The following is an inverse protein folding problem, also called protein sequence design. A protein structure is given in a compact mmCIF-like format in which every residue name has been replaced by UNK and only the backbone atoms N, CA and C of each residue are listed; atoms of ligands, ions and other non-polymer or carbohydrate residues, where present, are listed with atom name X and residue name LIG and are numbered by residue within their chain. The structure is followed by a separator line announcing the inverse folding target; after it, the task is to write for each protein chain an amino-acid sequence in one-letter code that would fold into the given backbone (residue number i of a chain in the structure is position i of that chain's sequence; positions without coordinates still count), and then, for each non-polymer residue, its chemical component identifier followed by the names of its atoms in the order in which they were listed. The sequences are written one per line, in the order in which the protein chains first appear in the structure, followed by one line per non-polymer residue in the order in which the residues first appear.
data_IF_360243390094
#
_entry.id   IF_360243390094
#
_cell.length_a   1.000
_cell.length_b   1.000
_cell.length_c   1.000
_cell.angle_alpha   90.00
_cell.angle_beta   90.00
_cell.angle_gamma   90.00
#
_symmetry.space_group_name_H-M   'P 1'
#
loop_
_entity.id
_entity.type
_entity.pdbx_description
1 polymer ?
#
# COMPACT_ATOMS: atom_id res chain seq x y z
N UNK A 1 -15.71 7.58 15.00
CA UNK A 1 -15.04 6.32 14.93
C UNK A 1 -15.82 5.15 14.96
N UNK A 2 -14.89 4.41 14.34
CA UNK A 2 -16.04 2.99 14.27
C UNK A 2 -16.44 2.89 15.50
N UNK A 3 -15.56 2.50 16.86
CA UNK A 3 -16.46 2.88 18.08
C UNK A 3 -17.64 3.25 17.71
N UNK A 4 -17.58 4.80 18.00
CA UNK A 4 -19.01 5.91 17.98
C UNK A 4 -20.09 4.95 17.25
N UNK A 5 -20.06 4.23 15.96
CA UNK A 5 -21.29 4.16 15.02
C UNK A 5 -21.55 2.31 15.69
N UNK A 6 -20.92 1.61 15.90
CA UNK A 6 -20.58 0.71 16.70
C UNK A 6 -21.88 0.77 17.77
N UNK A 7 -21.31 1.61 18.74
CA UNK A 7 -21.82 2.09 19.61
C UNK A 7 -23.87 2.54 20.03
N UNK A 8 -23.84 3.24 18.51
CA UNK A 8 -24.98 4.00 18.18
C UNK A 8 -25.93 2.75 17.62
N UNK A 9 -25.75 2.05 16.69
CA UNK A 9 -26.02 0.07 16.53
C UNK A 9 -26.28 -0.71 17.36
N UNK A 10 -25.36 -0.60 18.55
CA UNK A 10 -25.79 -1.37 19.64
C UNK A 10 -27.17 -0.82 20.28
N UNK A 11 -26.93 0.60 20.85
CA UNK A 11 -27.84 1.20 21.78
C UNK A 11 -29.37 1.31 20.24
N UNK A 12 -29.46 0.93 18.98
CA UNK A 12 -30.64 0.87 18.48
C UNK A 12 -31.20 -0.78 18.02
N UNK A 13 -30.13 -1.49 17.85
CA UNK A 13 -30.59 -3.14 17.98
C UNK A 13 -29.58 -4.10 18.72
N UNK A 14 -29.80 -4.08 19.93
CA UNK A 14 -28.46 -4.80 21.09
C UNK A 14 -28.61 -6.00 20.09
N UNK A 15 -27.27 -6.79 19.70
CA UNK A 15 -26.68 -7.81 19.32
C UNK A 15 -25.93 -8.88 19.77
N UNK A 16 -25.71 -9.75 19.96
CA UNK A 16 -24.58 -10.80 20.36
C UNK A 16 -23.31 -10.83 19.36
N UNK A 17 -23.75 -10.33 18.33
CA UNK A 17 -22.45 -10.33 17.24
C UNK A 17 -22.13 -9.06 17.50
N UNK A 18 -22.12 -8.04 18.14
CA UNK A 18 -21.30 -6.93 18.70
C UNK A 18 -20.43 -7.77 19.23
N UNK A 19 -20.52 -8.58 20.19
CA UNK A 19 -19.29 -8.84 21.01
C UNK A 19 -18.86 -10.41 20.20
N UNK A 20 -19.73 -10.74 19.65
CA UNK A 20 -19.35 -12.40 19.28
C UNK A 20 -19.38 -12.51 17.57
N UNK A 21 -18.79 -11.46 16.67
CA UNK A 21 -18.64 -11.47 15.21
C UNK A 21 -18.69 -12.79 14.53
N UNK A 22 -19.65 -13.03 13.37
CA UNK A 22 -19.32 -14.61 12.66
C UNK A 22 -18.14 -14.85 12.70
N UNK A 23 -17.64 -16.15 12.54
CA UNK A 23 -16.41 -16.22 12.05
C UNK A 23 -16.27 -15.96 10.34
N UNK A 24 -15.16 -15.72 9.62
CA UNK A 24 -14.81 -15.23 8.43
C UNK A 24 -14.76 -16.66 7.75
N UNK A 25 -15.53 -16.49 6.66
CA UNK A 25 -15.35 -18.05 5.76
C UNK A 25 -14.46 -17.46 5.04
N UNK A 26 -13.33 -18.42 4.73
CA UNK A 26 -12.53 -17.68 3.33
C UNK A 26 -13.41 -18.00 2.21
N UNK A 27 -13.10 -16.96 1.21
CA UNK A 27 -13.29 -17.46 0.06
C UNK A 27 -12.65 -18.65 -0.75
N UNK A 28 -13.34 -19.11 -1.47
CA UNK A 28 -12.98 -20.18 -2.18
C UNK A 28 -12.29 -19.87 -3.49
N UNK A 29 -10.83 -19.80 -4.20
CA UNK A 29 -10.21 -19.30 -5.27
C UNK A 29 -11.40 -18.41 -6.25
N UNK A 30 -12.33 -19.37 -6.87
CA UNK A 30 -12.90 -18.58 -7.89
C UNK A 30 -13.83 -17.40 -7.64
N UNK A 31 -14.18 -17.65 -6.09
CA UNK A 31 -14.64 -15.81 -5.32
C UNK A 31 -13.75 -15.08 -5.12
N UNK A 32 -12.74 -15.54 -4.92
CA UNK A 32 -11.34 -14.47 -4.21
C UNK A 32 -11.09 -13.91 -5.92
N UNK A 33 -11.24 -14.74 -6.81
CA UNK A 33 -10.81 -13.92 -7.64
C UNK A 33 -11.47 -13.04 -8.40
N UNK A 34 -12.98 -13.62 -8.55
CA UNK A 34 -14.13 -12.25 -9.18
C UNK A 34 -14.24 -11.33 -8.01
N UNK A 35 -13.81 -11.48 -6.74
CA UNK A 35 -13.92 -9.94 -5.84
C UNK A 35 -12.39 -9.35 -5.89
N UNK A 36 -11.35 -9.89 -6.32
CA UNK A 36 -10.03 -9.11 -6.88
C UNK A 36 -10.41 -8.54 -8.28
N UNK A 37 -10.89 -9.53 -9.12
CA UNK A 37 -11.31 -8.17 -10.24
C UNK A 37 -12.23 -7.75 -10.55
N UNK A 38 -13.50 -7.21 -10.08
CA UNK A 38 -14.53 -6.82 -9.95
C UNK A 38 -13.89 -5.08 -9.74
N UNK A 39 -12.68 -4.86 -8.65
CA UNK A 39 -12.48 -3.99 -8.03
C UNK A 39 -11.75 -2.81 -9.17
N UNK A 40 -11.42 -3.22 -9.99
CA UNK A 40 -10.30 -2.36 -10.93
C UNK A 40 -9.06 -1.69 -10.61
N UNK A 41 -9.03 -1.83 -9.26
CA UNK A 41 -7.39 -1.85 -8.60
C UNK A 41 -6.88 -2.96 -8.69
N UNK A 42 -5.59 -2.95 -8.33
CA UNK A 42 -4.30 -3.85 -7.75
C UNK A 42 -4.20 -3.74 -6.60
N UNK A 43 -4.24 -5.06 -5.81
CA UNK A 43 -3.55 -5.60 -4.55
C UNK A 43 -1.90 -6.12 -4.90
N UNK A 44 -1.14 -5.22 -4.04
CA UNK A 44 0.32 -5.92 -3.93
C UNK A 44 0.60 -6.27 -2.45
N UNK A 45 1.20 -7.90 -2.51
CA UNK A 45 1.67 -8.37 -1.29
C UNK A 45 2.98 -8.42 -0.98
N UNK A 46 3.37 -7.69 -0.27
CA UNK A 46 4.93 -7.95 0.35
C UNK A 46 5.05 -8.83 1.27
N UNK A 47 5.56 -10.01 1.03
CA UNK A 47 5.65 -11.18 1.97
C UNK A 47 7.00 -11.22 1.97
N UNK A 48 7.14 -11.44 3.07
CA UNK A 48 8.77 -12.14 3.88
C UNK A 48 8.31 -12.53 5.09
N UNK A 49 9.75 -13.55 5.70
CA UNK A 49 9.73 -14.52 6.60
C UNK A 49 10.93 -14.07 7.28
N UNK A 50 10.27 -14.26 8.61
CA UNK A 50 11.44 -13.58 9.87
C UNK A 50 10.72 -14.45 11.23
N UNK A 51 11.92 -15.26 11.54
CA UNK A 51 11.53 -16.13 12.74
C UNK A 51 12.07 -14.62 13.63
N UNK A 52 11.39 -15.38 15.26
CA UNK A 52 12.09 -14.91 16.50
C UNK A 52 12.21 -13.72 16.57
N UNK A 53 10.52 -13.05 16.45
CA UNK A 53 10.23 -11.60 17.12
C UNK A 53 9.53 -11.70 18.08
N UNK A 54 9.93 -11.12 18.83
CA UNK A 54 8.41 -10.55 20.45
C UNK A 54 7.23 -10.03 19.54
N UNK A 55 5.88 -10.71 19.96
CA UNK A 55 4.82 -9.80 18.85
C UNK A 55 4.55 -8.52 18.98
N UNK A 56 4.95 -7.60 20.76
CA UNK A 56 5.19 -6.74 21.22
C UNK A 56 5.99 -5.68 20.14
N UNK A 57 6.68 -5.89 20.05
CA UNK A 57 7.80 -5.41 19.23
C UNK A 57 7.41 -5.35 17.86
N UNK A 58 6.98 -6.86 16.92
CA UNK A 58 7.10 -7.19 15.99
C UNK A 58 5.67 -6.09 14.89
N UNK A 59 4.95 -6.48 15.90
CA UNK A 59 3.53 -5.03 15.25
C UNK A 59 4.22 -3.55 15.02
N UNK A 60 4.86 -3.27 16.20
CA UNK A 60 5.32 -1.73 15.62
C UNK A 60 6.05 -1.63 14.86
N UNK A 61 7.04 -2.66 13.90
CA UNK A 61 7.90 -2.12 13.25
C UNK A 61 7.13 -2.76 11.89
N UNK A 62 6.11 -3.71 11.39
CA UNK A 62 5.33 -3.86 10.86
C UNK A 62 4.61 -3.22 10.37
N UNK A 63 4.09 -2.08 11.21
CA UNK A 63 3.29 -0.37 10.99
C UNK A 63 4.05 0.28 10.47
N UNK A 64 5.23 0.61 11.38
CA UNK A 64 6.00 1.06 10.55
C UNK A 64 6.79 0.87 8.92
N UNK A 65 6.99 -0.16 8.69
CA UNK A 65 7.40 -0.54 7.35
C UNK A 65 6.17 -0.47 6.73
N UNK A 66 5.11 -0.54 6.70
CA UNK A 66 4.09 -0.39 5.95
C UNK A 66 3.83 0.96 5.93
N UNK A 67 3.97 1.98 6.60
CA UNK A 67 4.12 3.41 6.61
C UNK A 67 5.15 4.01 5.47
N UNK A 68 6.30 3.39 5.94
CA UNK A 68 7.20 3.72 4.78
C UNK A 68 6.89 2.83 3.47
N UNK A 69 6.03 2.25 3.33
CA UNK A 69 6.07 1.44 1.42
C UNK A 69 5.03 2.18 1.10
N UNK A 70 4.07 2.67 1.94
CA UNK A 70 2.80 3.17 1.74
C UNK A 70 3.36 4.88 1.25
N UNK A 71 3.94 5.25 1.97
CA UNK A 71 4.40 6.66 1.81
C UNK A 71 5.20 7.20 0.32
N UNK A 72 5.63 5.78 0.16
CA UNK A 72 6.98 6.01 -1.09
C UNK A 72 6.34 5.59 -2.22
N UNK A 73 5.00 4.77 -2.38
CA UNK A 73 4.38 4.25 -3.01
C UNK A 73 3.38 5.67 -3.91
N UNK A 74 3.04 6.71 -2.61
CA UNK A 74 2.23 7.84 -2.99
C UNK A 74 2.94 9.07 -3.60
N UNK A 75 4.54 8.44 -3.06
CA UNK A 75 5.46 9.89 -3.73
C UNK A 75 5.70 9.72 -5.49
N UNK A 76 5.65 8.74 -5.16
CA UNK A 76 5.75 8.00 -6.85
C UNK A 76 4.27 8.39 -7.64
N UNK A 77 3.00 8.55 -6.84
CA UNK A 77 2.24 8.54 -7.93
C UNK A 77 1.15 7.67 -7.74
N UNK A 78 1.32 6.33 -7.36
CA UNK A 78 1.18 4.94 -7.14
C UNK A 78 0.05 5.33 -5.99
N UNK A 79 -1.33 5.66 -6.04
CA UNK A 79 -1.82 6.28 -4.49
C UNK A 79 -2.93 4.88 -4.03
N UNK A 80 -2.34 4.70 -2.80
CA UNK A 80 -2.40 3.85 -1.57
C UNK A 80 -4.03 4.04 -1.42
N UNK A 81 -5.07 3.14 -1.61
CA UNK A 81 -6.65 3.45 -1.27
C UNK A 81 -6.62 2.49 0.10
N UNK A 82 -6.38 1.71 0.48
CA UNK A 82 -5.96 0.72 1.58
C UNK A 82 -4.91 -0.02 1.71
N UNK A 83 -4.21 0.22 3.45
CA UNK A 83 -3.38 -1.02 3.53
C UNK A 83 -3.37 -1.60 5.12
N UNK A 84 -3.13 -3.04 5.11
CA UNK A 84 -3.08 -3.15 5.81
C UNK A 84 -1.76 -4.23 6.54
N UNK A 85 -1.88 -5.00 7.84
CA UNK A 85 -0.35 -5.73 7.93
C UNK A 85 -1.04 -7.34 8.38
N UNK A 86 -0.29 -8.31 8.17
CA UNK A 86 -0.90 -9.56 8.61
C UNK A 86 0.27 -10.35 9.20
N UNK A 87 0.61 -10.54 10.22
CA UNK A 87 1.39 -11.65 10.27
C UNK A 87 0.79 -13.41 10.99
N UNK A 88 1.51 -13.95 10.80
CA UNK A 88 1.22 -15.58 12.27
C UNK A 88 1.75 -15.22 13.46
N UNK A 89 2.18 -14.24 13.22
CA UNK A 89 3.07 -13.72 14.94
C UNK A 89 4.02 -15.52 14.95
N UNK A 90 5.05 -15.68 14.03
CA UNK A 90 5.91 -16.81 13.84
C UNK A 90 7.06 -16.25 13.20
N UNK A 91 6.53 -17.01 11.70
CA UNK A 91 8.03 -16.40 10.51
C UNK A 91 6.96 -15.61 9.53
N UNK A 92 6.24 -15.93 9.31
CA UNK A 92 4.95 -15.38 7.60
C UNK A 92 4.66 -13.63 8.32
N UNK A 93 5.47 -12.75 7.26
CA UNK A 93 4.51 -11.96 7.59
C UNK A 93 4.00 -11.09 6.47
N UNK A 94 3.12 -10.46 6.12
CA UNK A 94 3.07 -9.92 4.58
C UNK A 94 1.91 -8.48 4.80
N UNK A 95 2.36 -7.44 4.42
CA UNK A 95 2.57 -5.99 3.88
C UNK A 95 1.59 -5.86 3.00
N UNK A 96 0.22 -5.39 2.89
CA UNK A 96 -0.57 -5.35 1.62
C UNK A 96 -1.10 -3.92 1.53
N UNK A 97 -1.04 -3.35 0.28
CA UNK A 97 -1.29 -2.35 -0.30
C UNK A 97 -2.79 -2.50 -1.46
N UNK A 98 -4.16 -1.63 -1.45
CA UNK A 98 -4.73 -2.31 -2.43
C UNK A 98 -4.63 -0.31 -3.30
N UNK A 99 -4.04 -0.74 -4.34
CA UNK A 99 -3.28 0.71 -5.32
C UNK A 99 -4.28 0.94 -6.05
N UNK A 100 -4.74 2.25 -6.19
CA UNK A 100 -5.71 2.84 -7.24
C UNK A 100 -5.53 2.43 -8.99
N UNK A 101 -4.13 2.65 -9.35
CA UNK A 101 -3.49 2.17 -10.86
C UNK A 101 -2.29 1.46 -10.43
N UNK A 102 -2.44 0.16 -11.22
CA UNK A 102 -1.13 -0.75 -11.40
C UNK A 102 -0.29 0.30 -12.36
N UNK A 103 -0.81 0.85 -13.64
CA UNK A 103 0.08 1.37 -14.71
C UNK A 103 0.09 2.90 -14.30
N UNK A 104 0.97 3.83 -14.57
CA UNK A 104 0.96 5.36 -14.67
C UNK A 104 1.00 5.48 -16.16
N UNK A 105 0.60 6.90 -16.43
CA UNK A 105 1.34 7.27 -18.08
C UNK A 105 2.31 7.65 -17.39
N UNK A 106 3.36 7.74 -18.79
CA UNK A 106 5.08 8.03 -18.62
C UNK A 106 5.19 9.19 -18.45
N UNK A 107 4.35 10.68 -18.57
CA UNK A 107 4.56 12.07 -18.68
C UNK A 107 3.91 12.06 -17.13
N UNK A 108 4.69 12.46 -16.38
CA UNK A 108 4.02 14.27 -14.94
C UNK A 108 4.10 14.90 -14.85
N UNK A 109 3.72 15.42 -14.86
CA UNK A 109 3.67 17.02 -14.19
C UNK A 109 3.91 17.47 -12.86
N UNK A 110 5.21 18.42 -12.99
CA UNK A 110 6.05 18.37 -11.91
C UNK A 110 5.55 19.81 -11.08
N UNK A 111 5.41 20.28 -10.49
CA UNK A 111 5.28 21.89 -9.74
C UNK A 111 6.70 22.48 -9.25
N UNK A 112 7.28 23.44 -9.56
CA UNK A 112 7.99 24.13 -9.38
C UNK A 112 7.77 25.19 -8.26
N UNK A 113 8.53 25.82 -7.61
CA UNK A 113 8.66 27.29 -6.98
C UNK A 113 7.77 28.20 -8.05
N UNK A 114 6.89 29.05 -7.38
CA UNK A 114 6.26 29.99 -7.39
C UNK A 114 7.29 31.36 -8.63
N UNK A 115 6.82 31.99 -9.03
CA UNK A 115 7.96 32.64 -9.98
C UNK A 115 9.01 33.77 -9.92
N UNK A 116 8.03 34.28 -8.70
CA UNK A 116 8.77 35.57 -7.40
C UNK A 116 10.06 35.24 -7.08
N UNK A 117 9.89 33.80 -6.47
CA UNK A 117 11.21 33.30 -5.82
C UNK A 117 12.68 32.62 -6.99
N UNK A 118 13.17 34.36 -7.03
CA UNK A 118 13.77 34.46 -7.91
C UNK A 118 15.66 32.97 -8.16
N UNK A 119 15.97 32.89 -6.90
CA UNK A 119 16.81 32.02 -6.89
C UNK A 119 16.28 30.78 -6.79
N UNK A 120 14.88 30.34 -6.15
CA UNK A 120 14.49 29.03 -6.84
C UNK A 120 13.98 28.85 -7.93
N UNK A 121 13.57 29.49 -8.76
CA UNK A 121 12.97 29.41 -9.68
C UNK A 121 14.77 29.43 -10.38
N UNK A 122 15.35 29.73 -10.17
CA UNK A 122 16.80 29.66 -11.46
C UNK A 122 17.60 28.20 -11.01
N UNK A 123 17.20 27.66 -9.65
CA UNK A 123 17.86 26.30 -9.20
C UNK A 123 16.52 25.11 -10.41
N UNK A 124 15.75 25.91 -10.51
CA UNK A 124 14.44 25.06 -11.37
C UNK A 124 14.65 24.98 -12.65
N UNK A 125 15.13 25.81 -12.94
CA UNK A 125 15.39 25.72 -14.65
C UNK A 125 16.74 25.70 -14.77
N UNK A 126 17.70 25.78 -14.43
CA UNK A 126 19.06 24.98 -14.29
C UNK A 126 18.82 23.51 -14.22
N UNK A 127 18.17 22.61 -13.52
CA UNK A 127 17.84 21.42 -13.45
C UNK A 127 17.15 20.55 -14.73
N UNK A 128 16.29 21.67 -15.19
CA UNK A 128 15.24 20.92 -16.12
C UNK A 128 15.32 21.33 -17.44
N UNK A 129 15.85 22.91 -17.95
CA UNK A 129 15.86 23.12 -18.92
C UNK A 129 16.43 22.24 -19.96
N UNK A 130 17.69 21.49 -19.41
CA UNK A 130 18.31 20.61 -20.53
C UNK A 130 18.01 19.74 -20.34
N UNK A 131 17.69 18.96 -19.31
CA UNK A 131 16.88 17.48 -18.91
C UNK A 131 16.29 16.65 -19.84
N UNK A 132 17.31 15.68 -20.21
CA UNK A 132 16.56 14.03 -21.11
C UNK A 132 15.17 13.82 -20.32
N UNK A 133 15.32 13.93 -19.11
CA UNK A 133 13.78 13.78 -18.23
C UNK A 133 12.75 14.53 -18.52
N UNK A 134 12.86 15.84 -19.31
CA UNK A 134 11.79 16.75 -19.16
C UNK A 134 11.34 16.91 -21.04
N UNK A 135 10.26 16.57 -20.59
CA UNK A 135 9.67 16.24 -21.75
C UNK A 135 8.76 17.49 -22.89
N UNK A 136 8.86 18.29 -21.51
CA UNK A 136 8.02 19.50 -22.47
C UNK A 136 8.24 20.53 -20.86
N UNK A 137 7.97 21.88 -21.19
CA UNK A 137 8.40 22.97 -20.22
C UNK A 137 10.31 23.18 -20.19
N UNK A 138 10.74 23.78 -19.22
CA UNK A 138 10.08 25.22 -18.14
C UNK A 138 8.57 25.99 -18.62
N UNK A 139 7.82 26.01 -18.21
CA UNK A 139 6.43 26.74 -18.56
C UNK A 139 5.76 27.68 -17.29
N UNK A 140 5.16 28.55 -17.19
CA UNK A 140 4.43 28.96 -16.21
C UNK A 140 3.10 29.02 -16.48
N UNK A 141 2.43 27.99 -15.54
CA UNK A 141 0.88 28.00 -14.95
C UNK A 141 0.77 28.45 -13.56
N UNK A 142 -0.30 29.21 -13.99
CA UNK A 142 -0.55 30.70 -12.81
C UNK A 142 0.61 31.59 -12.45
N UNK A 143 1.42 31.07 -11.16
CA UNK A 143 1.85 31.94 -10.33
C UNK A 143 3.41 30.58 -10.59
N UNK A 144 3.19 29.64 -10.73
CA UNK A 144 4.22 28.64 -10.76
C UNK A 144 5.22 28.57 -12.08
N UNK A 145 6.36 27.83 -11.71
CA UNK A 145 7.05 27.17 -12.71
C UNK A 145 6.48 25.52 -12.66
N UNK A 146 6.42 25.07 -14.04
CA UNK A 146 5.83 23.70 -14.02
C UNK A 146 6.79 23.20 -15.70
N UNK A 147 6.58 21.85 -15.36
CA UNK A 147 7.65 20.98 -16.49
C UNK A 147 6.62 19.39 -16.36
N UNK A 148 6.72 19.25 -17.65
CA UNK A 148 6.19 17.52 -17.78
C UNK A 148 7.76 16.90 -17.76
N UNK A 149 7.82 15.60 -17.08
CA UNK A 149 9.05 15.06 -16.61
C UNK A 149 8.56 13.75 -16.89
N UNK A 150 9.31 12.81 -17.64
CA UNK A 150 9.59 11.41 -17.55
C UNK A 150 9.76 10.48 -16.22
N UNK A 151 7.96 9.46 -15.65
CA UNK A 151 8.63 9.22 -14.74
C UNK A 151 9.62 7.80 -15.06
N UNK A 152 9.79 7.44 -13.95
CA UNK A 152 11.05 6.90 -13.62
C UNK A 152 10.60 5.37 -13.26
N UNK A 153 9.36 5.38 -12.70
CA UNK A 153 8.47 3.81 -12.93
C UNK A 153 6.95 3.96 -13.56
N UNK A 154 6.51 3.10 -14.18
CA UNK A 154 4.91 3.21 -14.69
C UNK A 154 4.20 1.87 -14.14
N UNK A 155 5.32 1.00 -13.36
CA UNK A 155 4.75 0.12 -12.68
C UNK A 155 5.15 0.40 -10.74
N UNK A 156 4.52 -0.11 -10.16
CA UNK A 156 4.70 0.23 -8.91
C UNK A 156 5.57 -1.57 -7.99
N UNK A 157 5.27 -2.32 -9.01
CA UNK A 157 6.42 -3.35 -9.01
C UNK A 157 7.76 -3.28 -8.78
N UNK A 158 8.14 -2.71 -10.24
CA UNK A 158 8.95 -2.17 -10.03
C UNK A 158 10.02 -1.03 -9.54
N UNK A 159 8.79 -0.05 -8.89
CA UNK A 159 9.53 0.90 -8.01
C UNK A 159 9.77 0.02 -6.76
N UNK A 160 9.01 -0.87 -6.20
CA UNK A 160 9.17 -1.64 -4.86
C UNK A 160 10.14 -2.76 -4.89
N UNK A 161 10.32 -3.16 -6.16
CA UNK A 161 12.03 -4.06 -6.21
C UNK A 161 13.33 -3.09 -6.32
N UNK A 162 13.18 -1.91 -6.67
CA UNK A 162 14.36 -0.73 -6.37
C UNK A 162 14.14 -0.35 -5.53
N UNK A 163 13.70 -0.03 -4.43
CA UNK A 163 13.04 0.97 -2.99
C UNK A 163 13.61 -0.57 -2.02
N UNK A 164 13.24 -1.42 -2.78
CA UNK A 164 13.52 -2.66 -1.33
C UNK A 164 15.25 -3.69 -1.51
N UNK A 165 15.40 -3.12 -3.01
CA UNK A 165 16.79 -3.89 -3.00
C UNK A 165 17.51 -4.31 -1.69
N UNK A 166 17.47 -2.87 -1.04
CA UNK A 166 18.58 -2.95 0.71
C UNK A 166 17.80 -3.03 1.58
N UNK A 167 16.66 -3.74 1.50
CA UNK A 167 15.77 -3.98 2.65
C UNK A 167 14.88 -2.97 2.80
N UNK A 168 14.74 -2.00 1.71
CA UNK A 168 14.20 -0.81 2.25
C UNK A 168 14.55 0.64 3.83
N UNK A 169 15.91 0.28 3.40
CA UNK A 169 16.56 1.14 4.63
C UNK A 169 16.33 2.54 4.17
N UNK A 170 16.40 2.94 2.51
CA UNK A 170 16.71 3.99 2.17
C UNK A 170 15.13 5.10 2.15
N UNK A 171 14.02 3.84 1.94
CA UNK A 171 12.45 4.37 2.66
C UNK A 171 11.96 4.63 3.90
N UNK A 172 13.00 4.23 4.86
CA UNK A 172 12.51 4.19 6.47
C UNK A 172 11.97 2.76 6.75
N UNK A 173 12.52 1.64 6.11
CA UNK A 173 11.89 0.22 6.75
C UNK A 173 13.15 0.17 8.19
N UNK A 174 12.08 -0.31 9.12
CA UNK A 174 12.96 -0.60 10.38
C UNK A 174 14.17 -1.76 10.41
N UNK A 175 15.34 -1.39 10.90
CA UNK A 175 16.60 -2.20 10.28
C UNK A 175 16.07 -3.41 10.94
N UNK A 176 15.47 -3.94 11.99
CA UNK A 176 15.21 -5.35 12.47
C UNK A 176 14.66 -5.75 11.01
N UNK A 177 14.11 -5.25 9.94
CA UNK A 177 13.13 -6.04 9.22
C UNK A 177 13.78 -6.50 7.58
N UNK A 178 14.97 -5.24 7.74
CA UNK A 178 15.93 -4.60 6.40
C UNK A 178 16.34 -5.94 5.96
N UNK A 179 16.93 -6.79 6.60
CA UNK A 179 17.27 -8.38 6.08
C UNK A 179 16.77 -9.36 5.46
N UNK A 180 15.51 -9.54 6.67
CA UNK A 180 14.59 -10.53 5.89
C UNK A 180 13.87 -9.94 4.62
N UNK A 181 13.59 -8.57 4.19
CA UNK A 181 12.67 -8.15 3.40
C UNK A 181 13.93 -8.06 1.90
N UNK A 182 15.30 -8.26 2.94
CA UNK A 182 16.10 -8.13 1.57
C UNK A 182 16.39 -10.06 0.98
N UNK A 183 16.07 -10.92 2.04
CA UNK A 183 16.90 -12.30 1.56
C UNK A 183 15.39 -13.08 1.46
N UNK A 184 13.94 -12.44 1.99
CA UNK A 184 13.07 -13.45 1.43
C UNK A 184 11.40 -13.04 1.03
N UNK A 185 11.70 -11.85 0.60
CA UNK A 185 10.58 -10.62 -0.11
C UNK A 185 10.38 -11.02 -1.27
N UNK A 186 8.99 -11.54 -1.60
CA UNK A 186 8.21 -12.03 -2.51
C UNK A 186 7.25 -10.85 -2.62
N UNK A 187 7.45 -10.01 -4.06
CA UNK A 187 5.92 -8.93 -4.37
C UNK A 187 5.01 -9.77 -5.07
N UNK A 188 3.54 -10.15 -4.88
CA UNK A 188 2.57 -10.82 -5.42
C UNK A 188 1.59 -9.49 -5.65
N UNK A 189 1.05 -9.92 -6.67
CA UNK A 189 -0.24 -8.97 -7.41
C UNK A 189 -1.39 -9.72 -7.69
N UNK A 190 -2.19 -9.64 -7.11
CA UNK A 190 -3.88 -9.45 -7.04
C UNK A 190 -3.69 -10.72 -6.55
N UNK A 191 -4.71 -12.06 -7.95
CA UNK A 191 -3.85 -13.66 -7.73
C UNK A 191 -2.89 -14.41 -7.46
N UNK A 192 -1.66 -14.18 -7.72
CA UNK A 192 -0.44 -14.30 -7.18
C UNK A 192 0.07 -14.83 -6.22
N UNK A 193 -1.18 -14.20 -4.83
CA UNK A 193 -0.94 -14.69 -3.76
C UNK A 193 -1.56 -16.02 -3.32
N UNK A 194 -2.62 -16.69 -4.51
CA UNK A 194 -3.74 -17.74 -4.57
C UNK A 194 -2.52 -19.13 -3.61
N UNK A 195 -1.07 -19.54 -3.80
CA UNK A 195 -0.48 -20.25 -3.30
C UNK A 195 -0.67 -20.63 -1.73
N UNK A 196 -0.20 -19.29 -1.45
CA UNK A 196 -0.13 -18.61 0.28
C UNK A 196 -1.27 -18.59 1.02
N UNK A 197 -2.65 -18.36 -0.22
CA UNK A 197 -4.18 -18.18 0.58
C UNK A 197 -4.41 -19.63 0.44
N UNK A 198 -4.45 -20.68 -0.36
CA UNK A 198 -4.90 -21.71 -0.03
C UNK A 198 -4.24 -22.71 0.92
N UNK A 199 -2.82 -22.50 1.37
CA UNK A 199 -1.72 -22.80 2.53
C UNK A 199 -2.27 -22.95 3.86
N UNK A 200 -2.37 -21.63 4.13
CA UNK A 200 -2.50 -20.47 5.09
C UNK A 200 -4.45 -20.08 5.79
N UNK A 201 -5.12 -21.01 6.38
CA UNK A 201 -6.23 -20.63 6.50
C UNK A 201 -6.24 -19.44 7.42
N UNK A 202 -5.39 -18.98 8.43
CA UNK A 202 -5.24 -17.52 8.92
C UNK A 202 -5.43 -16.60 8.41
N UNK A 203 -4.34 -16.52 7.03
CA UNK A 203 -4.20 -15.74 5.74
C UNK A 203 -5.47 -15.56 5.21
N UNK A 204 -6.08 -16.69 4.75
CA UNK A 204 -7.27 -16.51 3.80
C UNK A 204 -8.51 -15.96 4.51
N UNK A 205 -8.53 -16.14 6.36
CA UNK A 205 -9.58 -15.90 6.69
C UNK A 205 -9.08 -13.92 6.65
N UNK A 206 -8.02 -13.64 7.20
CA UNK A 206 -7.74 -12.29 6.94
C UNK A 206 -7.64 -11.75 5.70
N UNK A 207 -7.52 -11.98 4.98
CA UNK A 207 -7.39 -11.85 3.10
C UNK A 207 -9.12 -11.08 2.84
N UNK A 208 -10.14 -12.26 3.09
CA UNK A 208 -11.61 -12.41 2.99
C UNK A 208 -12.33 -11.22 3.62
N UNK A 209 -11.41 -10.99 5.43
CA UNK A 209 -12.50 -9.98 5.70
C UNK A 209 -11.75 -8.72 5.52
N UNK A 210 -10.76 -8.46 4.70
CA UNK A 210 -9.79 -7.19 3.98
C UNK A 210 -10.76 -6.75 2.81
N UNK A 211 -10.80 -8.12 1.83
CA UNK A 211 -11.20 -7.62 0.56
C UNK A 211 -12.80 -7.10 0.89
N UNK A 212 -13.67 -8.20 2.05
CA UNK A 212 -15.35 -8.00 2.19
C UNK A 212 -15.31 -6.34 2.96
N UNK A 213 -13.92 -5.97 3.43
CA UNK A 213 -13.95 -4.37 3.90
C UNK A 213 -14.90 -3.74 4.41
N UNK A 214 -15.73 -4.73 5.70
CA UNK A 214 -17.02 -4.09 6.29
C UNK A 214 -16.84 -4.47 7.44
N UNK A 215 -17.65 -4.04 8.43
CA UNK A 215 -17.29 -3.84 9.96
C UNK A 215 -18.36 -5.12 9.85
N UNK A 216 -17.52 -6.24 11.04
CA UNK A 216 -18.65 -7.74 11.35
C UNK A 216 -19.78 -7.65 11.77
N UNK A 217 -19.62 -6.46 12.60
CA UNK A 217 -21.38 -6.33 13.12
C UNK A 217 -22.20 -5.49 12.70
N UNK A 218 -21.87 -5.16 11.04
CA UNK A 218 -22.78 -4.71 10.16
C UNK A 218 -23.57 -5.56 9.18
N UNK A 219 -22.87 -6.78 9.13
CA UNK A 219 -23.64 -8.02 8.59
C UNK A 219 -25.09 -8.48 9.11
N UNK A 220 -25.17 -8.22 10.75
CA UNK A 220 -26.05 -8.33 11.07
C UNK A 220 -27.01 -7.41 11.78
N UNK A 221 -26.90 -5.76 11.13
CA UNK A 221 -27.79 -4.89 11.69
C UNK A 221 -28.70 -4.67 10.65
N UNK A 222 -28.59 -5.22 9.37
CA UNK A 222 -29.69 -4.76 8.35
C UNK A 222 -30.54 -6.10 7.53
#
# INVERSE_FOLDING_TARGET
SLFTVAARAFLQNPKREFFYPKRVVPYDLPRLKSNVLKRGSAIIFIKFTKPNLVPDVLWGQLYKASRAVSSTLDRHGFKTLRKAVWSDEDKNHVLIFEIENMNLPPIKRHLGPPVFEAEDSKRFLTKHLNSESTLSGPTVEGDRWVVYTQRRYLDPVDLLEDKLKDGGRGIGVPEDLTEAMKDSREILVNMEVSAFYSSNPKFAEFLTDFITGRPRWLESTY
#
